data_IF_416633838065
#
_entry.id   IF_416633838065
#
_cell.length_a   1.000
_cell.length_b   1.000
_cell.length_c   1.000
_cell.angle_alpha   90.00
_cell.angle_beta   90.00
_cell.angle_gamma   90.00
#
_symmetry.space_group_name_H-M   'P 1'
#
loop_
_entity.id
_entity.type
_entity.pdbx_description
1 polymer ?
#
# COMPACT_ATOMS: atom_id res chain seq x y z
N UNK A 1 4.91 -18.79 3.26
CA UNK A 1 5.01 -17.18 2.36
C UNK A 1 3.80 -16.70 2.66
N UNK A 2 3.91 -15.31 2.60
CA UNK A 2 2.40 -14.19 3.21
C UNK A 2 1.63 -14.75 1.38
N UNK A 3 0.42 -14.57 1.87
CA UNK A 3 -0.57 -14.95 0.47
C UNK A 3 -0.71 -13.74 0.15
N UNK A 4 -0.89 -12.75 1.02
CA UNK A 4 -1.37 -11.54 0.86
C UNK A 4 -0.36 -10.41 0.90
N UNK A 5 -0.64 -8.67 0.39
CA UNK A 5 0.44 -7.73 0.99
C UNK A 5 -1.15 -6.95 1.40
N UNK A 6 -0.47 -6.06 2.33
CA UNK A 6 -1.79 -5.40 3.19
C UNK A 6 -1.38 -3.94 3.12
N UNK A 7 -2.01 -2.97 2.41
CA UNK A 7 -1.54 -1.15 3.16
C UNK A 7 -2.82 -0.64 3.61
N UNK A 8 -2.22 0.08 4.21
CA UNK A 8 -3.17 1.25 5.15
C UNK A 8 -3.37 2.70 4.46
N UNK A 9 -4.87 3.08 3.90
CA UNK A 9 -4.67 4.49 3.74
C UNK A 9 -5.28 5.18 4.38
N UNK A 10 -4.94 6.39 5.19
CA UNK A 10 -5.07 7.19 5.74
C UNK A 10 -5.85 8.61 5.44
N UNK A 11 -6.83 9.24 6.00
CA UNK A 11 -7.31 10.64 5.78
C UNK A 11 -7.75 10.88 6.44
N UNK A 12 -8.47 12.72 6.33
CA UNK A 12 -9.10 13.39 7.14
C UNK A 12 -10.70 13.04 5.75
N UNK A 13 -12.01 12.93 7.05
CA UNK A 13 -13.07 12.95 6.65
C UNK A 13 -13.59 13.42 5.91
N UNK A 14 -12.76 14.91 5.58
CA UNK A 14 -13.46 15.56 4.95
C UNK A 14 -12.74 15.99 3.24
N UNK A 15 -11.99 14.84 3.04
CA UNK A 15 -11.32 14.93 1.76
C UNK A 15 -11.96 13.71 0.94
N UNK A 16 -12.72 13.24 0.71
CA UNK A 16 -13.59 12.16 0.48
C UNK A 16 -13.02 12.12 -0.91
N UNK A 17 -13.09 13.32 -1.75
CA UNK A 17 -12.59 13.32 -3.29
C UNK A 17 -11.55 12.67 -3.37
N UNK A 18 -10.01 12.85 -2.30
CA UNK A 18 -8.48 12.66 -2.67
C UNK A 18 -8.74 10.73 -2.61
N UNK A 19 -9.28 10.59 -1.22
CA UNK A 19 -9.54 9.37 -1.18
C UNK A 19 -9.71 8.62 -2.43
N UNK A 20 -11.26 8.98 -2.71
CA UNK A 20 -11.87 8.07 -3.56
C UNK A 20 -10.65 8.66 -5.30
N UNK A 21 -9.88 9.54 -5.17
CA UNK A 21 -9.07 8.88 -6.14
C UNK A 21 -7.86 7.81 -6.06
N UNK A 22 -7.02 8.20 -5.26
CA UNK A 22 -6.61 7.40 -4.25
C UNK A 22 -6.96 5.75 -4.38
N UNK A 23 -7.80 5.29 -3.79
CA UNK A 23 -8.72 4.14 -3.79
C UNK A 23 -8.71 3.45 -5.47
N UNK A 24 -9.18 4.46 -6.52
CA UNK A 24 -9.56 4.58 -7.70
C UNK A 24 -8.03 3.74 -8.07
N UNK A 25 -7.02 4.78 -8.12
CA UNK A 25 -5.77 3.85 -8.34
C UNK A 25 -5.27 2.92 -7.46
N UNK A 26 -5.44 3.04 -6.54
CA UNK A 26 -4.83 1.33 -5.34
C UNK A 26 -5.84 0.27 -6.48
N UNK A 27 -6.95 0.17 -6.74
CA UNK A 27 -7.99 -0.69 -7.38
C UNK A 27 -7.38 -1.10 -8.73
N UNK A 28 -6.81 0.24 -9.77
CA UNK A 28 -6.05 0.06 -10.79
C UNK A 28 -4.58 -0.76 -10.71
N UNK A 29 -4.09 -0.49 -9.61
CA UNK A 29 -2.22 -1.03 -9.23
C UNK A 29 -3.05 -2.76 -9.09
N UNK A 30 -4.26 -2.99 -8.89
CA UNK A 30 -4.43 -4.24 -8.33
C UNK A 30 -4.93 -4.15 -6.52
N UNK A 31 -4.75 -3.45 -5.91
CA UNK A 31 -5.02 -3.28 -4.33
C UNK A 31 -6.66 -3.50 -4.16
N UNK A 32 -7.17 -4.54 -3.52
CA UNK A 32 -8.81 -4.69 -2.92
C UNK A 32 -8.69 -3.90 -1.92
N UNK A 33 -9.64 -3.15 -1.65
CA UNK A 33 -10.50 -2.52 -0.08
C UNK A 33 -11.25 -3.78 0.45
N UNK A 34 -10.71 -4.26 1.65
CA UNK A 34 -11.26 -4.88 2.66
C UNK A 34 -11.51 -4.66 3.49
N UNK A 35 -11.39 -3.17 4.36
CA UNK A 35 -12.22 -2.65 5.41
C UNK A 35 -11.85 -1.42 5.15
N UNK A 36 -13.24 -0.75 5.59
CA UNK A 36 -13.34 1.17 5.62
C UNK A 36 -14.14 1.16 7.25
N UNK A 37 -13.02 1.93 7.57
CA UNK A 37 -13.54 2.42 9.19
C UNK A 37 -13.29 3.47 9.26
N UNK A 38 -14.20 4.92 10.24
CA UNK A 38 -13.98 6.15 10.16
C UNK A 38 -15.26 6.68 10.13
N UNK A 39 -14.40 8.08 11.51
CA UNK A 39 -15.26 8.95 11.87
C UNK A 39 -14.75 10.45 11.35
N UNK A 40 -14.23 11.16 12.27
CA UNK A 40 -13.20 12.02 11.91
C UNK A 40 -11.82 11.80 10.46
N UNK A 41 -11.73 10.65 10.81
CA UNK A 41 -10.70 10.08 10.06
C UNK A 41 -10.69 8.69 9.42
N UNK A 42 -10.66 8.59 8.00
CA UNK A 42 -10.79 8.03 7.17
C UNK A 42 -9.84 6.53 7.20
N UNK A 43 -10.18 5.20 7.27
CA UNK A 43 -9.19 4.21 7.25
C UNK A 43 -9.36 3.41 6.35
N UNK A 44 -8.80 3.15 5.16
CA UNK A 44 -8.72 1.78 4.18
C UNK A 44 -8.10 0.90 4.17
N UNK A 45 -8.12 -0.25 4.40
CA UNK A 45 -7.17 -1.14 4.74
C UNK A 45 -7.78 -1.98 3.10
N UNK A 46 -6.26 -2.17 2.42
CA UNK A 46 -6.15 -2.43 1.12
C UNK A 46 -5.69 -3.87 1.37
N UNK A 47 -5.89 -5.13 0.05
CA UNK A 47 -5.26 -6.39 0.13
C UNK A 47 -4.79 -6.62 -1.53
N UNK A 48 -3.70 -6.98 -1.37
CA UNK A 48 -3.42 -7.38 -2.64
C UNK A 48 -2.76 -8.94 -2.80
N UNK A 49 -2.86 -9.92 -4.17
CA UNK A 49 -1.91 -11.21 -3.70
C UNK A 49 -0.40 -10.55 -3.48
N UNK A 50 0.13 -11.73 -2.57
CA UNK A 50 1.55 -11.15 -2.81
C UNK A 50 2.05 -11.99 -4.20
N UNK A 51 2.46 -11.13 -4.72
CA UNK A 51 3.33 -11.57 -6.09
C UNK A 51 4.84 -11.57 -5.19
N UNK A 52 5.06 -12.98 -5.41
CA UNK A 52 6.63 -12.99 -4.91
C UNK A 52 7.27 -12.51 -6.66
N UNK A 53 7.10 -11.03 -6.34
CA UNK A 53 8.16 -10.41 -7.28
C UNK A 53 9.63 -11.10 -6.77
N UNK A 54 9.97 -11.76 -7.46
CA UNK A 54 11.43 -12.33 -7.46
C UNK A 54 12.63 -11.55 -6.72
N UNK A 55 12.66 -12.33 -5.61
CA UNK A 55 13.42 -11.37 -5.06
C UNK A 55 15.18 -11.70 -5.10
N UNK A 56 15.48 -10.52 -6.42
CA UNK A 56 16.29 -10.49 -7.41
C UNK A 56 16.19 -8.84 -7.88
N UNK A 57 16.61 -8.11 -6.90
CA UNK A 57 16.82 -6.65 -7.46
C UNK A 57 16.96 -5.63 -5.85
N UNK A 58 17.58 -5.97 -5.11
CA UNK A 58 17.98 -4.81 -3.84
C UNK A 58 18.68 -6.15 -2.80
N UNK A 59 19.26 -6.78 -3.18
CA UNK A 59 21.20 -7.05 -2.45
C UNK A 59 22.44 -6.10 -2.89
N UNK A 60 22.00 -4.93 -3.66
CA UNK A 60 23.39 -4.14 -4.49
C UNK A 60 23.32 -2.81 -3.93
N UNK A 61 24.29 -2.36 -2.92
CA UNK A 61 24.88 -1.11 -2.85
C UNK A 61 24.95 -0.57 -0.84
N UNK A 62 25.38 -0.96 -0.19
CA UNK A 62 26.25 -0.21 -0.13
C UNK A 62 27.69 -0.78 0.23
N UNK A 63 28.70 -0.59 -0.51
CA UNK A 63 30.28 -0.57 0.12
C UNK A 63 31.16 0.57 -0.94
N UNK A 64 31.70 1.22 -0.69
CA UNK A 64 32.51 1.24 0.66
C UNK A 64 32.87 2.85 1.06
N UNK A 65 34.21 3.38 1.69
CA UNK A 65 35.21 3.30 1.68
C UNK A 65 36.05 2.61 3.07
N UNK A 66 37.15 2.39 3.07
CA UNK A 66 38.31 2.31 4.54
C UNK A 66 38.87 3.76 5.08
N UNK A 67 38.76 4.46 6.15
CA UNK A 67 40.19 4.23 6.54
C UNK A 67 40.24 4.14 8.07
#
# INVERSE_FOLDING_TARGET
MPKYEYQIIHQLANRVEHLTRQLNSAVRDGWDPVSMTGDEHVYVLLRRPYQEESASAQSGQAAPPAE
#
